data_IF_788213316680
#
_entry.id   IF_788213316680
#
_cell.length_a   1.000
_cell.length_b   1.000
_cell.length_c   1.000
_cell.angle_alpha   90.00
_cell.angle_beta   90.00
_cell.angle_gamma   90.00
#
_symmetry.space_group_name_H-M   'P 1'
#
loop_
_entity.id
_entity.type
_entity.pdbx_description
1 polymer ?
#
# COMPACT_ATOMS: atom_id res chain seq x y z
N UNK A 1 -18.81 -34.31 -50.29
CA UNK A 1 -20.40 -33.71 -50.55
C UNK A 1 -20.22 -32.57 -49.43
N UNK A 2 -19.92 -31.16 -50.35
CA UNK A 2 -19.52 -29.72 -49.07
C UNK A 2 -20.90 -29.33 -48.10
N UNK A 3 -21.00 -28.80 -47.43
CA UNK A 3 -21.52 -28.09 -46.70
C UNK A 3 -21.52 -26.74 -46.02
N UNK A 4 -21.17 -25.69 -46.98
CA UNK A 4 -21.09 -24.76 -46.50
C UNK A 4 -21.64 -23.93 -45.68
N UNK A 5 -21.74 -23.19 -44.36
CA UNK A 5 -22.67 -22.47 -43.63
C UNK A 5 -22.61 -21.44 -43.76
N UNK A 6 -23.64 -20.10 -44.22
CA UNK A 6 -23.80 -18.94 -44.63
C UNK A 6 -23.74 -17.89 -43.48
N UNK A 7 -23.03 -16.66 -44.18
CA UNK A 7 -23.04 -15.46 -43.37
C UNK A 7 -24.45 -14.72 -43.21
N UNK A 8 -24.73 -14.51 -42.15
CA UNK A 8 -25.82 -13.22 -42.12
C UNK A 8 -24.93 -12.15 -40.90
N UNK A 9 -25.32 -11.03 -41.95
CA UNK A 9 -25.26 -9.69 -41.54
C UNK A 9 -26.50 -9.00 -41.74
N UNK A 10 -26.51 -8.85 -40.67
CA UNK A 10 -28.14 -7.83 -40.40
C UNK A 10 -27.51 -6.62 -39.97
N UNK A 11 -27.50 -5.65 -41.20
CA UNK A 11 -27.42 -4.35 -40.86
C UNK A 11 -28.91 -3.53 -40.96
N UNK A 12 -29.30 -2.83 -39.78
CA UNK A 12 -30.67 -2.09 -39.79
C UNK A 12 -30.09 -0.72 -39.68
N UNK A 13 -30.70 -0.02 -40.77
CA UNK A 13 -30.80 1.46 -41.16
C UNK A 13 -32.61 1.78 -40.86
N UNK A 14 -32.59 2.93 -40.15
CA UNK A 14 -33.88 3.97 -40.78
C UNK A 14 -33.98 5.51 -40.31
N UNK A 15 -33.47 6.02 -41.41
CA UNK A 15 -33.66 7.17 -41.16
C UNK A 15 -34.71 8.24 -40.49
N UNK A 16 -33.92 9.47 -39.77
CA UNK A 16 -34.40 10.83 -40.29
C UNK A 16 -35.50 11.78 -39.91
N UNK A 17 -35.73 12.15 -38.77
CA UNK A 17 -36.27 14.00 -39.31
C UNK A 17 -36.29 15.13 -37.92
N UNK A 18 -35.53 15.86 -37.54
CA UNK A 18 -35.29 17.08 -38.48
C UNK A 18 -35.38 18.35 -37.78
N UNK A 19 -35.04 19.21 -38.43
CA UNK A 19 -34.90 20.78 -37.68
C UNK A 19 -33.97 20.96 -36.51
N UNK A 20 -32.91 22.05 -36.66
CA UNK A 20 -32.74 23.15 -37.11
C UNK A 20 -31.73 24.10 -36.65
N UNK A 21 -31.01 24.49 -37.55
CA UNK A 21 -30.10 26.12 -37.43
C UNK A 21 -29.16 26.11 -36.00
N UNK A 22 -27.79 26.24 -37.19
CA UNK A 22 -26.53 26.36 -36.73
C UNK A 22 -26.37 28.34 -37.49
N UNK A 23 -25.98 28.33 -36.46
CA UNK A 23 -24.68 29.91 -37.33
C UNK A 23 -24.02 31.08 -36.52
N UNK A 24 -22.78 30.52 -36.61
CA UNK A 24 -21.41 31.12 -35.90
C UNK A 24 -21.68 32.95 -35.92
N UNK A 25 -21.09 33.44 -35.09
CA UNK A 25 -20.06 34.74 -35.62
C UNK A 25 -19.81 36.01 -34.66
N UNK A 26 -19.01 36.30 -33.89
CA UNK A 26 -17.87 37.19 -33.70
C UNK A 26 -18.16 38.44 -33.50
N UNK A 27 -17.94 39.28 -32.09
CA UNK A 27 -16.98 40.44 -32.57
C UNK A 27 -17.23 40.94 -31.18
N UNK A 28 -15.86 41.52 -30.50
CA UNK A 28 -15.76 41.59 -29.19
C UNK A 28 -14.12 42.30 -29.03
N UNK A 29 -13.36 42.92 -29.67
CA UNK A 29 -11.71 43.07 -29.46
C UNK A 29 -11.99 44.35 -28.43
N UNK A 30 -11.03 44.21 -26.99
CA UNK A 30 -10.96 44.59 -26.10
C UNK A 30 -8.84 45.54 -25.70
N UNK A 31 -8.10 45.28 -26.74
CA UNK A 31 -7.11 46.19 -26.33
C UNK A 31 -7.22 47.31 -25.31
N UNK A 32 -6.12 47.26 -24.30
CA UNK A 32 -5.42 48.80 -24.08
C UNK A 32 -4.51 47.82 -23.12
N UNK A 33 -3.41 48.29 -23.41
CA UNK A 33 -1.76 48.84 -23.12
C UNK A 33 -1.42 49.82 -22.40
N UNK A 34 -0.35 49.38 -21.33
CA UNK A 34 0.52 50.71 -20.82
C UNK A 34 0.96 51.45 -19.55
N UNK A 35 1.63 51.15 -19.25
CA UNK A 35 2.51 52.28 -17.79
C UNK A 35 3.25 51.13 -17.39
N UNK A 36 4.62 50.73 -17.11
CA UNK A 36 5.70 51.05 -16.60
C UNK A 36 5.96 52.43 -15.90
N UNK A 37 6.29 52.68 -14.48
CA UNK A 37 7.86 52.43 -14.18
C UNK A 37 8.34 52.53 -13.31
N UNK A 38 9.75 52.05 -13.16
CA UNK A 38 10.28 52.22 -11.42
C UNK A 38 11.52 51.51 -11.06
N UNK A 39 12.49 51.97 -11.52
CA UNK A 39 13.78 51.69 -11.54
C UNK A 39 14.76 52.42 -10.28
N UNK A 40 15.81 51.86 -9.54
CA UNK A 40 16.77 52.27 -8.49
C UNK A 40 17.35 52.02 -7.43
N UNK A 41 17.85 50.90 -7.74
CA UNK A 41 19.62 51.36 -7.34
C UNK A 41 20.02 51.59 -5.86
N UNK A 42 21.03 51.05 -5.18
CA UNK A 42 21.96 51.35 -4.38
C UNK A 42 22.81 50.35 -3.43
N UNK A 43 23.72 50.03 -4.18
CA UNK A 43 25.06 49.14 -3.73
C UNK A 43 25.72 49.60 -2.63
N UNK A 44 26.07 49.12 -1.57
CA UNK A 44 26.91 49.77 -0.27
C UNK A 44 28.05 48.61 0.33
N UNK A 45 29.28 48.59 0.11
CA UNK A 45 30.32 47.89 0.95
C UNK A 45 30.57 48.31 2.50
N UNK A 46 31.13 47.22 3.19
CA UNK A 46 32.43 47.27 4.42
C UNK A 46 32.74 48.22 4.82
N UNK A 47 32.80 48.21 6.28
CA UNK A 47 34.23 47.79 7.36
C UNK A 47 33.88 47.71 8.54
N UNK A 48 35.23 47.64 9.40
CA UNK A 48 35.43 46.60 10.37
C UNK A 48 35.53 47.65 12.08
N UNK A 49 35.59 46.81 12.49
CA UNK A 49 36.29 46.92 14.33
C UNK A 49 35.53 47.89 15.37
N UNK A 50 35.78 47.68 16.47
CA UNK A 50 36.86 47.02 17.29
C UNK A 50 35.85 46.14 18.34
N UNK A 51 36.73 45.04 19.06
CA UNK A 51 36.68 44.04 20.01
C UNK A 51 36.77 44.59 21.50
N UNK A 52 35.73 43.99 22.40
CA UNK A 52 36.26 43.98 23.53
C UNK A 52 35.57 44.44 24.97
N UNK A 53 34.97 43.96 26.07
CA UNK A 53 35.31 42.27 26.97
C UNK A 53 33.97 41.86 27.23
N UNK A 54 34.02 40.41 27.67
CA UNK A 54 33.74 39.30 28.23
C UNK A 54 32.73 39.85 29.55
N UNK A 55 31.88 39.77 29.68
CA UNK A 55 31.39 39.61 31.67
C UNK A 55 29.71 38.46 31.28
N UNK A 56 30.20 38.04 32.77
CA UNK A 56 29.36 36.64 32.77
C UNK A 56 28.00 37.23 33.38
N UNK A 57 26.99 36.62 33.33
CA UNK A 57 25.47 36.68 33.04
C UNK A 57 25.02 35.25 33.65
N UNK A 58 23.78 35.14 34.57
CA UNK A 58 24.06 34.12 35.32
C UNK A 58 23.37 32.62 34.58
N UNK A 59 23.35 31.33 35.31
CA UNK A 59 22.87 30.35 35.44
C UNK A 59 21.54 30.15 35.98
N UNK A 60 20.79 30.35 34.46
CA UNK A 60 19.12 30.12 35.16
C UNK A 60 18.49 28.86 35.31
N UNK A 61 18.14 28.53 35.92
CA UNK A 61 17.09 27.53 36.96
C UNK A 61 16.41 27.02 35.55
N UNK A 62 16.60 25.44 35.98
CA UNK A 62 16.30 23.91 35.48
C UNK A 62 14.41 24.20 35.93
N UNK A 63 13.79 24.49 34.57
CA UNK A 63 12.61 24.03 34.83
C UNK A 63 12.68 22.50 34.29
N UNK A 64 11.76 22.05 35.35
CA UNK A 64 12.11 20.20 35.29
C UNK A 64 10.53 20.10 34.40
N UNK A 65 10.52 19.75 33.07
CA UNK A 65 9.91 18.94 32.09
C UNK A 65 9.83 17.57 32.99
N UNK A 66 8.49 17.07 32.69
CA UNK A 66 8.19 15.53 33.04
C UNK A 66 9.10 14.95 32.30
N UNK A 67 10.44 14.43 33.31
CA UNK A 67 11.26 12.75 32.97
C UNK A 67 9.92 11.97 33.14
N UNK A 68 10.15 10.99 32.18
CA UNK A 68 9.99 9.86 32.43
C UNK A 68 8.51 8.90 31.42
N UNK A 69 9.56 8.88 29.72
CA UNK A 69 9.05 7.46 30.02
C UNK A 69 10.51 6.82 29.62
N UNK A 70 10.63 5.89 30.13
CA UNK A 70 11.40 5.20 30.90
C UNK A 70 11.79 4.36 29.46
N UNK A 71 13.39 3.58 29.84
CA UNK A 71 14.01 3.10 28.23
C UNK A 71 13.02 2.18 27.61
N UNK A 72 13.30 1.69 26.70
CA UNK A 72 12.55 1.13 25.82
C UNK A 72 11.79 -0.71 26.49
N UNK A 73 10.83 -0.98 26.43
CA UNK A 73 10.67 -2.43 26.02
C UNK A 73 10.84 -2.68 24.54
N UNK A 74 11.93 -3.68 24.37
CA UNK A 74 11.65 -4.72 23.43
C UNK A 74 10.71 -4.75 22.08
N UNK A 75 11.56 -4.64 21.17
CA UNK A 75 11.26 -5.28 20.05
C UNK A 75 9.79 -5.68 19.47
N UNK A 76 8.81 -4.42 20.11
CA UNK A 76 7.58 -5.38 19.44
C UNK A 76 6.64 -6.19 18.35
N UNK A 77 6.72 -7.24 18.29
CA UNK A 77 6.82 -8.02 17.29
C UNK A 77 4.79 -7.76 17.09
N UNK A 78 4.99 -7.93 15.71
CA UNK A 78 3.58 -8.14 15.23
C UNK A 78 2.64 -9.29 15.61
N UNK A 79 1.67 -9.68 15.83
CA UNK A 79 0.81 -10.63 16.38
C UNK A 79 0.70 -11.70 14.79
N UNK A 80 1.64 -13.49 15.52
CA UNK A 80 1.44 -14.14 14.75
C UNK A 80 -0.18 -14.97 14.96
N UNK A 81 -1.33 -15.07 14.03
CA UNK A 81 -2.57 -15.45 13.90
C UNK A 81 -2.11 -16.95 14.28
N UNK A 82 -3.12 -17.38 15.39
CA UNK A 82 -2.72 -18.96 15.68
C UNK A 82 -4.13 -19.63 14.55
N UNK A 83 -3.82 -20.84 14.00
CA UNK A 83 -4.39 -21.68 12.98
C UNK A 83 -4.18 -20.95 11.94
N UNK A 84 -2.95 -20.39 11.18
CA UNK A 84 -3.23 -19.88 9.87
C UNK A 84 -2.76 -21.03 8.58
N UNK A 85 -3.26 -20.68 7.54
CA UNK A 85 -3.44 -21.94 6.15
C UNK A 85 -1.91 -22.63 6.38
N UNK A 86 -1.35 -21.69 6.96
CA UNK A 86 0.15 -22.82 7.20
C UNK A 86 0.30 -23.62 8.20
N UNK A 87 -0.20 -23.15 9.30
CA UNK A 87 -0.70 -24.18 10.39
C UNK A 87 -1.40 -25.44 10.62
N UNK A 88 -2.22 -25.03 9.59
CA UNK A 88 -3.56 -26.18 9.79
C UNK A 88 -1.96 -27.10 8.78
N UNK A 89 -2.08 -26.76 7.94
CA UNK A 89 -1.30 -27.44 6.51
C UNK A 89 -0.14 -28.56 7.19
N UNK A 90 1.14 -27.58 7.86
CA UNK A 90 1.72 -27.95 9.30
C UNK A 90 1.36 -29.41 9.96
N UNK A 91 0.22 -29.25 10.62
CA UNK A 91 -0.83 -29.82 11.28
C UNK A 91 -1.20 -31.40 10.94
N UNK A 92 -1.49 -31.03 9.47
CA UNK A 92 -2.14 -32.08 8.79
C UNK A 92 -1.22 -33.45 8.27
N UNK A 93 0.47 -32.06 7.49
CA UNK A 93 1.27 -33.13 6.88
C UNK A 93 2.11 -33.39 8.62
N UNK A 94 2.47 -33.49 9.58
CA UNK A 94 2.93 -34.45 10.32
C UNK A 94 2.13 -35.07 10.84
N UNK A 95 0.58 -35.13 10.53
CA UNK A 95 -0.31 -36.24 11.07
C UNK A 95 -0.06 -37.29 9.82
N UNK A 96 0.00 -37.44 8.48
CA UNK A 96 0.11 -37.76 6.96
C UNK A 96 1.74 -38.17 7.53
N UNK A 97 2.83 -38.07 8.38
CA UNK A 97 3.95 -38.30 8.26
C UNK A 97 5.24 -37.70 7.10
N UNK A 98 4.67 -36.53 7.08
CA UNK A 98 5.50 -35.39 6.32
C UNK A 98 6.01 -34.22 6.97
N UNK A 99 6.90 -34.53 7.63
CA UNK A 99 7.52 -33.91 8.95
C UNK A 99 8.72 -32.79 8.27
N UNK A 100 9.10 -33.42 7.41
CA UNK A 100 10.06 -32.37 6.56
C UNK A 100 9.28 -31.24 5.69
N UNK A 101 7.89 -31.74 5.33
CA UNK A 101 7.34 -30.10 4.63
C UNK A 101 6.58 -29.62 5.47
N UNK A 102 6.00 -30.43 6.83
CA UNK A 102 5.56 -29.52 7.50
C UNK A 102 6.72 -28.41 8.32
N UNK A 103 7.75 -28.57 8.54
CA UNK A 103 8.85 -27.93 9.08
C UNK A 103 8.77 -26.89 8.37
N UNK A 104 9.29 -27.04 6.93
CA UNK A 104 9.21 -25.49 5.79
C UNK A 104 7.67 -25.08 6.09
N UNK A 105 6.30 -25.33 6.47
CA UNK A 105 5.21 -24.46 7.04
C UNK A 105 5.32 -24.01 8.07
N UNK A 106 6.11 -24.63 9.04
CA UNK A 106 6.29 -24.09 10.36
C UNK A 106 6.93 -22.58 10.50
N UNK A 107 8.27 -22.72 8.81
CA UNK A 107 8.83 -21.12 8.97
C UNK A 107 8.00 -20.19 8.63
N UNK A 108 6.23 -20.54 7.65
CA UNK A 108 5.29 -19.69 7.39
C UNK A 108 4.55 -19.04 8.84
N UNK A 109 4.09 -20.43 9.28
CA UNK A 109 3.24 -19.83 10.27
C UNK A 109 3.72 -19.04 11.23
N UNK A 110 4.77 -19.42 12.07
CA UNK A 110 5.49 -18.93 13.39
C UNK A 110 5.56 -17.30 12.64
N UNK A 111 5.48 -16.86 11.39
CA UNK A 111 5.64 -15.37 11.44
C UNK A 111 4.40 -14.59 11.26
N UNK A 112 4.58 -13.39 11.73
CA UNK A 112 3.27 -12.51 12.00
C UNK A 112 3.28 -11.93 10.02
N UNK A 113 1.51 -12.20 9.76
CA UNK A 113 0.99 -11.83 8.50
C UNK A 113 0.41 -11.21 9.10
N UNK A 114 -0.30 -10.13 7.91
CA UNK A 114 -1.73 -9.43 7.95
C UNK A 114 -2.84 -10.05 7.96
N UNK A 115 -3.70 -9.55 8.11
CA UNK A 115 -5.12 -9.96 7.64
C UNK A 115 -5.68 -9.28 6.81
N UNK A 116 -6.66 -9.91 5.59
CA UNK A 116 -7.06 -9.41 4.16
C UNK A 116 -8.32 -8.87 4.48
N UNK A 117 -8.89 -7.95 4.81
CA UNK A 117 -10.14 -7.90 5.10
C UNK A 117 -11.02 -7.28 3.62
N UNK A 118 -11.95 -8.11 3.04
CA UNK A 118 -12.45 -8.13 1.44
C UNK A 118 -14.13 -8.14 1.74
N UNK A 119 -14.63 -8.83 2.69
CA UNK A 119 -15.93 -8.85 2.64
C UNK A 119 -16.36 -7.56 2.90
N UNK A 120 -17.70 -7.35 2.81
CA UNK A 120 -18.67 -6.28 2.75
C UNK A 120 -18.95 -6.01 4.49
N UNK A 121 -18.82 -6.92 5.44
CA UNK A 121 -18.51 -6.58 7.23
C UNK A 121 -17.23 -7.05 7.80
N UNK A 122 -16.37 -6.04 7.65
CA UNK A 122 -14.99 -6.26 8.57
C UNK A 122 -15.38 -6.04 9.60
N UNK A 123 -15.98 -5.32 10.72
CA UNK A 123 -16.22 -4.89 11.55
C UNK A 123 -15.77 -6.13 12.79
N UNK A 124 -16.26 -7.14 12.34
CA UNK A 124 -16.15 -8.42 13.78
C UNK A 124 -14.69 -9.19 13.28
N UNK A 125 -14.39 -8.70 12.40
CA UNK A 125 -12.88 -9.67 11.82
C UNK A 125 -12.21 -8.63 12.39
N UNK A 126 -12.13 -7.31 12.01
CA UNK A 126 -11.27 -6.51 12.66
C UNK A 126 -10.98 -6.55 14.09
N UNK A 127 -12.31 -6.57 14.77
CA UNK A 127 -12.32 -6.43 16.41
C UNK A 127 -11.25 -7.64 16.83
N UNK A 128 -12.29 -8.69 16.32
CA UNK A 128 -11.22 -10.09 16.84
C UNK A 128 -10.00 -10.10 16.52
N UNK A 129 -9.48 -10.04 15.35
CA UNK A 129 -8.22 -9.60 15.40
C UNK A 129 -7.62 -8.37 16.11
N UNK A 130 -7.53 -7.56 16.39
CA UNK A 130 -6.94 -6.42 17.10
C UNK A 130 -7.34 -6.99 18.60
N UNK A 131 -8.25 -7.82 19.21
CA UNK A 131 -8.42 -8.10 20.53
C UNK A 131 -7.58 -9.22 20.42
N UNK A 132 -7.19 -10.43 20.05
CA UNK A 132 -6.51 -11.66 20.00
C UNK A 132 -5.00 -10.93 20.16
N UNK A 133 -4.48 -10.00 19.52
CA UNK A 133 -3.04 -8.96 18.88
C UNK A 133 -3.21 -8.39 20.79
N UNK A 134 -4.12 -7.81 20.77
CA UNK A 134 -3.77 -6.92 22.54
C UNK A 134 -3.87 -8.15 23.85
N UNK A 135 -4.77 -9.26 23.51
CA UNK A 135 -4.61 -10.32 24.61
C UNK A 135 -3.00 -10.61 24.42
N UNK A 136 -2.24 -10.30 23.80
CA UNK A 136 -0.39 -11.32 23.67
C UNK A 136 0.35 -10.39 23.56
N UNK A 137 -0.26 -8.63 24.01
CA UNK A 137 0.52 -7.45 24.00
C UNK A 137 1.69 -7.18 22.39
N UNK A 138 1.20 -7.34 21.61
CA UNK A 138 1.72 -7.58 19.76
C UNK A 138 0.45 -6.89 19.29
N UNK A 139 1.04 -5.75 18.29
CA UNK A 139 0.38 -4.99 17.23
C UNK A 139 -0.02 -5.93 15.82
N UNK A 140 -1.70 -5.87 15.65
CA UNK A 140 -2.23 -6.28 14.30
C UNK A 140 -1.96 -5.78 13.24
N UNK A 141 -1.52 -6.72 12.02
CA UNK A 141 -1.37 -5.98 10.70
C UNK A 141 -2.60 -6.46 10.02
N UNK A 142 -2.87 -5.43 9.74
CA UNK A 142 -4.50 -5.38 8.79
C UNK A 142 -4.74 -4.78 7.38
N UNK A 143 -4.75 -5.39 6.55
CA UNK A 143 -5.45 -4.66 4.82
C UNK A 143 -6.31 -4.24 4.49
N UNK A 144 -6.92 -3.37 4.26
CA UNK A 144 -7.80 -2.69 4.06
C UNK A 144 -8.27 -3.05 2.13
N UNK A 145 -9.06 -3.91 1.91
CA UNK A 145 -9.25 -4.21 0.87
C UNK A 145 -10.42 -4.33 0.14
N UNK A 146 -10.97 -3.02 0.07
CA UNK A 146 -12.91 -3.08 -0.42
C UNK A 146 -12.94 -2.10 -1.32
N UNK A 147 -11.88 -1.24 -2.00
CA UNK A 147 -12.16 0.00 -2.62
C UNK A 147 -13.30 -0.59 -4.02
N UNK A 148 -14.15 0.22 -4.68
CA UNK A 148 -15.13 -0.01 -5.94
C UNK A 148 -14.13 -0.72 -6.60
N UNK A 149 -14.23 -0.62 -7.76
CA UNK A 149 -13.44 -1.31 -8.77
C UNK A 149 -12.06 -1.95 -8.87
N UNK A 150 -11.72 -3.40 -7.39
CA UNK A 150 -10.61 -3.24 -7.13
C UNK A 150 -9.95 -4.03 -8.68
N UNK A 151 -8.41 -3.62 -8.23
CA UNK A 151 -8.00 -4.90 -9.54
C UNK A 151 -8.33 -4.46 -10.81
N UNK A 152 -8.85 -3.10 -11.03
CA UNK A 152 -9.15 -3.02 -12.64
C UNK A 152 -9.88 -4.05 -13.37
N UNK A 153 -10.59 -5.46 -12.64
CA UNK A 153 -11.46 -6.12 -12.84
C UNK A 153 -10.74 -7.45 -13.01
N UNK A 154 -9.22 -7.19 -13.01
CA UNK A 154 -8.43 -8.73 -12.81
C UNK A 154 -8.65 -10.05 -12.01
N UNK A 155 -7.76 -10.70 -11.75
CA UNK A 155 -7.36 -12.00 -10.83
C UNK A 155 -8.22 -11.31 -9.66
N UNK A 156 -8.02 -10.43 -8.80
CA UNK A 156 -8.71 -9.74 -7.19
C UNK A 156 -9.56 -8.54 -7.79
N UNK A 157 -10.42 -8.75 -8.75
CA UNK A 157 -11.73 -8.02 -8.82
C UNK A 157 -12.80 -7.82 -7.69
N UNK A 158 -13.19 -6.92 -7.35
CA UNK A 158 -14.23 -6.89 -6.29
C UNK A 158 -13.94 -5.87 -5.92
N UNK A 159 -14.45 -5.52 -4.45
CA UNK A 159 -15.10 -4.43 -3.69
C UNK A 159 -16.13 -3.82 -3.37
N UNK A 160 -16.31 -2.80 -2.80
CA UNK A 160 -17.73 -1.79 -3.00
C UNK A 160 -18.45 -1.74 -3.47
N UNK A 161 -19.62 -2.16 -3.54
CA UNK A 161 -20.96 -1.67 -4.80
C UNK A 161 -20.60 -0.14 -5.24
N UNK A 162 -19.95 0.77 -4.14
CA UNK A 162 -20.74 2.12 -4.26
C UNK A 162 -19.70 2.79 -3.39
N UNK A 163 -19.26 4.16 -3.95
CA UNK A 163 -18.17 5.21 -3.02
C UNK A 163 -19.00 5.67 -1.62
N UNK A 164 -20.30 5.33 -1.55
CA UNK A 164 -20.85 5.16 -0.54
C UNK A 164 -20.95 4.11 0.43
N UNK A 165 -21.06 2.84 -0.02
CA UNK A 165 -20.68 1.53 0.54
C UNK A 165 -18.78 1.60 1.12
N UNK A 166 -18.13 1.52 0.36
CA UNK A 166 -16.72 2.11 0.83
C UNK A 166 -16.86 3.09 1.88
N UNK A 167 -17.75 4.06 2.30
CA UNK A 167 -17.08 4.82 3.08
C UNK A 167 -17.65 4.60 4.69
N UNK A 168 -19.47 3.55 4.34
CA UNK A 168 -19.41 2.66 5.20
C UNK A 168 -18.59 1.16 5.97
N UNK A 169 -18.03 1.33 4.94
CA UNK A 169 -17.20 -0.12 5.32
C UNK A 169 -15.71 0.19 6.30
N UNK A 170 -15.10 1.36 5.31
CA UNK A 170 -14.17 1.98 6.41
C UNK A 170 -14.55 2.58 7.68
N UNK A 171 -15.94 3.16 7.61
CA UNK A 171 -16.44 3.55 9.65
C UNK A 171 -16.48 2.02 10.25
N UNK A 172 -16.93 0.81 9.49
CA UNK A 172 -17.69 -0.39 10.01
C UNK A 172 -15.28 -0.88 10.77
N UNK A 173 -14.80 -0.79 9.71
CA UNK A 173 -13.28 -1.11 9.88
C UNK A 173 -13.48 -0.36 11.38
N UNK A 174 -13.31 1.04 10.89
CA UNK A 174 -12.52 1.99 12.15
C UNK A 174 -13.32 1.62 12.99
N UNK A 175 -14.56 1.56 13.64
CA UNK A 175 -15.02 0.91 14.85
C UNK A 175 -14.48 -0.54 15.36
N UNK A 176 -14.28 -1.81 14.25
CA UNK A 176 -13.75 -2.97 14.74
C UNK A 176 -12.31 -2.67 15.61
N UNK A 177 -11.06 -1.12 15.04
CA UNK A 177 -10.44 -0.97 15.54
C UNK A 177 -10.04 -0.63 16.85
N UNK A 178 -11.00 0.09 17.09
CA UNK A 178 -11.40 0.86 18.37
C UNK A 178 -10.31 1.12 18.62
N UNK A 179 -9.47 1.41 19.63
CA UNK A 179 -7.88 1.85 20.60
C UNK A 179 -6.81 1.05 19.99
N UNK A 180 -6.87 0.36 19.81
CA UNK A 180 -5.85 -0.97 20.03
C UNK A 180 -4.90 -0.71 18.45
N UNK A 181 -4.10 -1.40 19.03
CA UNK A 181 -2.10 -1.39 18.26
C UNK A 181 -2.33 -1.83 17.17
N UNK A 182 -2.97 -1.44 15.94
CA UNK A 182 -2.84 -1.65 14.73
C UNK A 182 -2.08 -1.22 13.63
N UNK A 183 -1.18 -2.19 12.46
CA UNK A 183 -0.88 -1.35 11.04
C UNK A 183 -1.81 -1.75 10.58
N UNK A 184 -2.29 -0.36 9.45
CA UNK A 184 -3.02 -0.66 8.85
C UNK A 184 -2.90 -0.44 7.16
N UNK A 185 -2.32 -1.30 6.19
CA UNK A 185 -2.29 -0.63 4.79
C UNK A 185 -3.52 -0.55 4.49
N UNK A 186 -3.27 0.20 3.27
CA UNK A 186 -4.49 0.75 2.72
C UNK A 186 -4.65 0.51 1.35
N UNK A 187 -6.10 -0.24 0.80
CA UNK A 187 -5.82 -0.33 -0.54
C UNK A 187 -5.01 -0.38 -1.38
N UNK A 188 -3.70 -2.04 -1.13
CA UNK A 188 -3.30 -2.49 -2.19
C UNK A 188 -3.70 -2.14 -3.98
N UNK A 189 -2.50 -1.39 -4.72
CA UNK A 189 -2.74 -1.46 -5.93
C UNK A 189 -4.03 -0.09 -6.62
N UNK A 190 -4.51 0.41 -5.52
CA UNK A 190 -5.30 1.49 -5.65
C UNK A 190 -4.69 3.01 -6.90
N UNK A 191 -3.63 3.08 -6.00
CA UNK A 191 -3.38 4.61 -6.19
C UNK A 191 -2.14 3.96 -7.92
N UNK A 192 -1.63 3.03 -7.81
CA UNK A 192 -0.67 2.94 -9.36
C UNK A 192 -1.75 2.54 -9.98
N UNK A 193 -2.84 1.58 -9.78
CA UNK A 193 -3.77 1.01 -10.81
C UNK A 193 -4.00 2.17 -11.68
N UNK A 194 -4.06 3.30 -10.66
CA UNK A 194 -4.93 4.73 -10.98
C UNK A 194 -4.01 5.18 -12.28
N UNK A 195 -2.62 5.43 -12.02
CA UNK A 195 -1.61 5.80 -12.15
C UNK A 195 -1.30 5.42 -14.05
N UNK A 196 -1.32 4.33 -13.74
CA UNK A 196 -1.42 3.19 -14.87
C UNK A 196 -2.53 3.42 -15.74
N UNK A 197 -3.44 4.06 -15.98
CA UNK A 197 -4.32 4.21 -16.81
C UNK A 197 -5.48 3.18 -16.75
N UNK A 198 -6.08 2.75 -15.42
CA UNK A 198 -7.37 1.91 -15.37
C UNK A 198 -8.29 2.55 -15.95
N UNK A 199 -8.51 2.07 -16.81
CA UNK A 199 -9.82 3.02 -17.86
C UNK A 199 -11.46 3.14 -16.64
N UNK A 200 -11.82 1.92 -16.01
CA UNK A 200 -12.52 1.81 -15.21
C UNK A 200 -13.07 2.68 -14.21
N UNK A 201 -11.89 3.70 -13.61
CA UNK A 201 -11.87 4.47 -12.24
C UNK A 201 -11.85 5.73 -12.48
N UNK A 202 -12.90 6.87 -11.98
CA UNK A 202 -12.69 7.93 -11.92
C UNK A 202 -11.66 8.61 -10.61
N UNK A 203 -10.53 8.87 -11.58
CA UNK A 203 -9.63 8.80 -10.74
C UNK A 203 -9.95 9.97 -8.96
N UNK A 204 -10.39 10.87 -9.99
CA UNK A 204 -10.71 11.86 -8.60
C UNK A 204 -11.62 11.39 -7.56
N UNK A 205 -12.52 10.44 -7.74
CA UNK A 205 -12.81 9.95 -6.89
C UNK A 205 -12.71 9.04 -6.28
N UNK A 206 -11.55 7.97 -6.64
CA UNK A 206 -11.03 6.78 -5.74
C UNK A 206 -9.91 7.76 -4.86
N UNK A 207 -9.18 8.61 -5.42
CA UNK A 207 -8.49 9.45 -4.63
C UNK A 207 -8.73 10.23 -2.90
N UNK A 208 -10.39 10.41 -3.42
CA UNK A 208 -11.17 11.06 -2.28
C UNK A 208 -11.42 10.08 -1.54
N UNK A 209 -11.79 8.89 -1.97
CA UNK A 209 -12.26 7.35 -0.91
C UNK A 209 -10.99 7.33 -0.37
N UNK A 210 -10.00 6.96 -1.39
CA UNK A 210 -8.68 7.00 -0.44
C UNK A 210 -8.09 7.65 1.08
N UNK A 211 -8.45 8.95 0.67
CA UNK A 211 -8.55 10.13 1.53
C UNK A 211 -9.38 10.00 2.61
N UNK A 212 -10.66 9.44 2.21
CA UNK A 212 -11.30 9.56 3.72
C UNK A 212 -10.91 7.95 4.34
N UNK A 213 -10.55 7.10 4.08
CA UNK A 213 -10.10 6.14 4.28
C UNK A 213 -8.58 6.37 5.30
N UNK A 214 -7.74 6.91 4.78
CA UNK A 214 -7.00 7.79 5.73
C UNK A 214 -7.08 8.76 6.75
N UNK A 215 -7.97 9.72 6.60
CA UNK A 215 -8.58 10.20 7.73
C UNK A 215 -9.49 9.61 8.52
N UNK A 216 -10.00 8.60 8.36
CA UNK A 216 -11.44 8.14 9.72
C UNK A 216 -10.72 6.97 10.26
N UNK A 217 -9.10 6.43 9.49
CA UNK A 217 -8.69 5.52 9.92
C UNK A 217 -7.27 5.81 10.96
N UNK A 218 -7.11 6.78 10.87
CA UNK A 218 -6.20 7.74 11.06
C UNK A 218 -6.31 8.53 12.46
N UNK A 219 -7.92 8.42 12.69
CA UNK A 219 -8.14 9.15 14.25
C UNK A 219 -8.05 8.05 15.29
N UNK A 220 -8.08 6.68 15.35
CA UNK A 220 -8.03 5.93 16.22
C UNK A 220 -6.71 5.92 16.46
N UNK A 221 -6.22 5.91 18.02
CA UNK A 221 -5.41 6.64 18.69
C UNK A 221 -3.87 5.44 18.68
N UNK A 222 -4.43 4.40 18.54
CA UNK A 222 -3.26 3.04 18.46
C UNK A 222 -3.43 2.65 16.87
N UNK A 223 -3.52 3.18 16.08
CA UNK A 223 -3.59 2.71 14.29
C UNK A 223 -2.40 3.31 13.62
N UNK A 224 -1.73 3.18 12.88
CA UNK A 224 -0.73 3.65 12.56
C UNK A 224 -1.53 3.26 10.72
N UNK A 225 -1.33 4.45 9.94
CA UNK A 225 -1.88 3.90 8.42
C UNK A 225 -1.02 4.31 7.45
N UNK A 226 -1.06 3.12 6.59
CA UNK A 226 0.12 3.61 5.75
C UNK A 226 -0.79 2.87 4.34
N UNK A 227 -0.87 4.06 2.82
CA UNK A 227 -1.37 3.92 2.03
C UNK A 227 -0.52 3.30 0.76
N UNK A 228 -1.17 2.41 0.27
CA UNK A 228 -0.13 1.60 -0.72
C UNK A 228 -0.06 2.73 -1.93
N UNK A 229 1.64 2.37 -2.13
CA UNK A 229 2.13 3.21 -3.76
C UNK A 229 3.07 2.20 -4.61
N UNK A 230 2.39 0.87 -4.73
CA UNK A 230 3.00 -0.40 -5.38
C UNK A 230 4.20 -0.66 -5.14
N UNK A 231 5.28 -1.21 -6.56
CA UNK A 231 6.69 -1.28 -6.55
C UNK A 231 7.08 -0.42 -7.79
N UNK A 232 8.52 -0.73 -7.42
CA UNK A 232 9.51 -0.30 -8.27
C UNK A 232 9.37 -0.58 -9.91
N UNK A 233 8.64 -1.92 -10.03
CA UNK A 233 9.15 -2.63 -11.24
C UNK A 233 7.49 -2.31 -12.23
N UNK A 234 6.81 -1.82 -11.32
CA UNK A 234 5.47 -1.31 -12.39
C UNK A 234 5.04 0.41 -12.34
N UNK A 235 5.80 1.50 -11.24
CA UNK A 235 5.96 2.75 -11.58
C UNK A 235 6.92 3.16 -11.46
N UNK A 236 8.25 2.71 -12.35
CA UNK A 236 9.68 3.20 -11.67
C UNK A 236 9.98 4.83 -11.72
N UNK A 237 9.22 5.73 -11.93
CA UNK A 237 9.57 6.50 -11.84
C UNK A 237 8.42 7.31 -10.63
N UNK A 238 9.05 7.44 -9.32
CA UNK A 238 8.80 7.51 -8.06
C UNK A 238 7.78 8.86 -8.12
N UNK A 239 8.09 9.88 -9.13
CA UNK A 239 7.55 11.32 -8.98
C UNK A 239 6.13 10.88 -9.44
N UNK A 240 5.78 10.66 -10.33
CA UNK A 240 4.34 9.96 -10.63
C UNK A 240 3.46 9.91 -9.69
N UNK A 241 3.99 9.45 -8.56
CA UNK A 241 2.55 8.76 -7.44
C UNK A 241 2.77 10.14 -6.66
N UNK A 242 3.65 11.24 -6.83
CA UNK A 242 3.05 12.49 -5.63
C UNK A 242 1.82 12.88 -5.40
N UNK A 243 1.51 13.37 -6.79
CA UNK A 243 0.26 13.86 -6.80
C UNK A 243 -0.66 13.23 -6.71
N UNK A 244 -1.02 12.05 -6.92
CA UNK A 244 -1.73 10.97 -6.42
C UNK A 244 -2.14 10.27 -4.91
N UNK A 245 -1.30 10.31 -4.31
CA UNK A 245 -0.85 10.33 -3.10
C UNK A 245 -1.21 11.04 -2.43
N UNK A 246 -0.95 12.58 -2.78
CA UNK A 246 -0.83 13.59 -2.12
C UNK A 246 -2.43 13.90 -2.01
N UNK A 247 -3.29 13.55 -3.27
CA UNK A 247 -4.53 13.66 -3.23
C UNK A 247 -5.51 12.64 -2.17
N UNK A 248 -4.82 11.06 -2.36
CA UNK A 248 -5.40 10.39 -1.83
C UNK A 248 -4.85 10.41 0.32
N UNK A 249 -4.44 11.60 0.62
CA UNK A 249 -4.55 11.97 1.84
C UNK A 249 -3.43 11.40 2.46
N UNK A 250 -1.87 11.12 1.85
CA UNK A 250 -0.54 10.78 2.09
C UNK A 250 -0.02 11.46 3.27
N UNK A 251 -0.25 13.04 3.09
CA UNK A 251 0.15 13.90 4.09
C UNK A 251 -0.52 13.78 5.37
N UNK A 252 -1.11 13.11 5.47
CA UNK A 252 -2.38 12.46 6.74
C UNK A 252 -2.00 11.26 7.60
N UNK A 253 -1.43 10.56 6.31
CA UNK A 253 -1.14 9.37 6.57
C UNK A 253 0.48 9.02 7.39
N UNK A 254 0.39 7.64 8.58
CA UNK A 254 1.47 7.79 9.08
C UNK A 254 2.69 7.33 7.78
N UNK A 255 2.54 7.00 6.28
CA UNK A 255 3.51 6.54 5.74
C UNK A 255 2.88 6.19 4.14
N UNK A 256 3.77 5.65 3.54
CA UNK A 256 3.32 4.53 2.19
C UNK A 256 3.48 3.10 2.68
N UNK A 257 2.49 2.56 2.20
CA UNK A 257 2.96 0.74 1.92
C UNK A 257 3.90 0.34 0.65
N UNK A 258 4.62 -0.04 0.46
CA UNK A 258 5.32 -0.53 -0.74
C UNK A 258 5.50 -2.19 -0.99
N UNK A 259 5.62 -2.70 -2.02
CA UNK A 259 5.59 -4.27 -2.56
C UNK A 259 5.06 -5.12 -2.58
N UNK A 260 3.85 -4.66 -1.80
CA UNK A 260 2.73 -5.36 -1.54
C UNK A 260 2.44 -6.23 -2.54
N UNK A 261 2.66 -7.72 -2.21
CA UNK A 261 2.00 -8.91 -2.92
C UNK A 261 2.93 -9.00 -4.09
N UNK A 262 4.10 -8.42 -3.84
CA UNK A 262 5.51 -8.37 -5.16
C UNK A 262 6.59 -9.18 -4.75
N UNK A 263 7.86 -9.01 -5.57
CA UNK A 263 8.91 -9.76 -5.10
C UNK A 263 9.95 -8.64 -5.06
N UNK A 264 10.00 -7.81 -5.49
CA UNK A 264 11.20 -6.69 -5.54
C UNK A 264 11.92 -7.01 -4.37
N UNK A 265 13.49 -7.06 -4.25
CA UNK A 265 14.34 -7.49 -2.84
C UNK A 265 14.25 -6.08 -2.61
N UNK A 266 14.64 -6.10 -0.83
CA UNK A 266 14.72 -5.27 0.41
C UNK A 266 15.41 -3.91 -0.42
N UNK A 267 16.74 -4.13 -0.76
CA UNK A 267 17.70 -3.32 -1.50
C UNK A 267 17.03 -2.46 -2.26
N UNK A 268 16.22 -3.33 -3.57
CA UNK A 268 15.53 -2.37 -4.51
C UNK A 268 14.45 -1.22 -4.28
N UNK A 269 13.72 -2.11 -2.96
CA UNK A 269 12.40 -1.53 -2.59
C UNK A 269 13.07 0.05 -1.60
N UNK A 270 13.91 -0.32 -0.52
CA UNK A 270 14.20 1.08 0.06
C UNK A 270 14.66 1.83 -0.96
N UNK A 271 15.91 1.40 -1.82
CA UNK A 271 16.01 2.35 -2.62
C UNK A 271 15.01 3.47 -3.49
N UNK A 272 14.05 2.89 -3.87
CA UNK A 272 12.86 3.12 -4.63
C UNK A 272 12.08 4.19 -3.30
N UNK A 273 11.32 3.50 -2.27
CA UNK A 273 10.63 4.23 -1.15
C UNK A 273 11.59 5.87 -0.72
N UNK A 274 12.96 5.53 -0.62
CA UNK A 274 13.69 6.54 -0.09
C UNK A 274 13.37 7.81 -1.29
N UNK A 275 13.50 7.19 -2.78
CA UNK A 275 13.04 8.57 -3.37
C UNK A 275 11.82 8.96 -3.16
N UNK A 276 10.84 8.34 -3.36
CA UNK A 276 9.40 8.25 -2.93
C UNK A 276 9.43 9.49 -1.95
N UNK A 277 9.72 9.20 -0.60
CA UNK A 277 9.39 9.38 0.46
C UNK A 277 10.39 10.75 0.87
N UNK A 278 11.41 11.26 -0.07
CA UNK A 278 12.35 12.65 -0.05
C UNK A 278 11.39 13.48 -0.87
N UNK A 279 10.76 13.25 -1.97
CA UNK A 279 9.39 13.58 -3.01
C UNK A 279 8.11 14.29 -2.32
N UNK A 280 7.71 13.66 -0.63
CA UNK A 280 6.42 13.53 -0.02
C UNK A 280 6.62 13.82 1.15
N UNK A 281 7.96 14.33 1.30
CA UNK A 281 8.72 15.83 2.80
C UNK A 281 9.22 14.81 3.56
N UNK A 282 9.37 13.27 3.48
CA UNK A 282 10.25 12.61 4.21
C UNK A 282 9.09 11.01 5.06
N UNK A 283 8.41 10.89 4.55
CA UNK A 283 7.15 10.17 4.57
C UNK A 283 7.88 8.63 4.92
N UNK A 284 7.65 8.31 6.09
CA UNK A 284 7.67 6.64 6.33
C UNK A 284 7.07 6.07 5.36
N UNK A 285 7.99 4.68 5.44
CA UNK A 285 7.95 3.88 4.64
C UNK A 285 7.72 1.97 5.18
N UNK A 286 6.87 1.18 4.99
CA UNK A 286 6.70 -0.18 5.57
C UNK A 286 6.94 -1.01 4.08
N UNK A 287 7.90 -2.36 4.01
CA UNK A 287 7.81 -2.70 3.20
C UNK A 287 7.71 -4.40 2.91
N UNK A 288 6.54 -4.57 2.25
CA UNK A 288 6.12 -6.07 2.08
C UNK A 288 7.42 -7.23 1.72
N UNK A 289 8.18 -8.07 2.58
CA UNK A 289 9.26 -9.00 2.54
C UNK A 289 8.42 -10.14 2.09
N UNK A 290 7.25 -10.32 2.27
CA UNK A 290 6.89 -11.62 2.13
C UNK A 290 7.42 -12.92 1.48
N UNK A 291 7.83 -12.46 0.18
CA UNK A 291 8.58 -13.43 -0.53
C UNK A 291 9.47 -12.47 -1.96
N UNK A 292 9.99 -11.82 -1.11
CA UNK A 292 11.38 -11.09 -1.74
C UNK A 292 12.06 -11.62 -1.43
N UNK A 293 12.94 -12.81 -1.18
CA UNK A 293 14.04 -13.61 -0.80
C UNK A 293 14.94 -13.41 -1.90
N UNK A 294 14.31 -14.36 -3.04
CA UNK A 294 15.31 -14.03 -4.53
C UNK A 294 14.94 -13.09 -5.60
N UNK A 295 14.51 -12.31 -5.09
CA UNK A 295 13.71 -10.90 -6.04
C UNK A 295 12.92 -10.82 -7.04
N UNK A 296 12.34 -10.67 -8.12
CA UNK A 296 11.50 -10.79 -8.73
C UNK A 296 11.68 -12.06 -10.02
N UNK A 297 10.91 -12.30 -10.68
CA UNK A 297 10.93 -13.27 -11.44
C UNK A 297 11.46 -12.79 -12.90
N UNK A 298 12.42 -13.00 -13.67
CA UNK A 298 13.20 -12.39 -14.50
C UNK A 298 12.86 -13.33 -15.95
N UNK A 299 12.25 -14.26 -15.98
CA UNK A 299 11.86 -15.26 -17.33
C UNK A 299 10.55 -14.58 -17.76
N UNK A 300 10.75 -15.12 -19.33
CA UNK A 300 9.81 -14.46 -20.09
C UNK A 300 8.29 -14.36 -20.00
N UNK A 301 7.66 -13.43 -20.59
CA UNK A 301 6.19 -13.02 -19.83
C UNK A 301 5.95 -11.67 -19.60
N UNK A 302 4.78 -11.62 -19.90
CA UNK A 302 4.15 -9.98 -19.30
C UNK A 302 3.21 -10.23 -17.64
N UNK A 303 3.02 -10.88 -16.92
CA UNK A 303 2.17 -11.61 -15.65
C UNK A 303 3.85 -12.15 -14.91
N UNK A 304 4.60 -11.03 -14.77
CA UNK A 304 5.81 -11.91 -14.27
C UNK A 304 5.68 -12.06 -12.30
N UNK A 305 4.76 -11.09 -12.34
CA UNK A 305 4.35 -11.55 -11.12
C UNK A 305 3.27 -12.11 -10.33
N UNK A 306 2.72 -12.89 -11.06
CA UNK A 306 1.25 -13.63 -10.82
C UNK A 306 1.92 -15.35 -10.49
N UNK A 307 2.16 -15.66 -9.17
CA UNK A 307 2.51 -17.21 -8.68
C UNK A 307 3.98 -17.22 -9.25
N UNK A 308 4.93 -16.52 -9.61
CA UNK A 308 6.52 -16.93 -10.31
C UNK A 308 7.28 -17.93 -9.64
N UNK A 309 7.85 -18.78 -10.17
CA UNK A 309 8.41 -20.30 -9.58
C UNK A 309 10.04 -19.12 -9.25
N UNK A 310 10.25 -20.39 -8.47
CA UNK A 310 11.93 -20.20 -7.83
C UNK A 310 12.05 -18.58 -6.73
N UNK A 311 10.77 -18.03 -6.25
CA UNK A 311 10.76 -17.23 -5.62
C UNK A 311 10.99 -17.79 -4.10
N UNK A 312 11.50 -16.97 -2.73
CA UNK A 312 11.81 -17.24 -1.57
C UNK A 312 11.02 -16.39 -0.64
N UNK A 313 10.66 -17.25 0.64
CA UNK A 313 10.47 -16.37 1.66
C UNK A 313 11.30 -14.86 1.89
N UNK A 314 10.63 -13.88 2.05
CA UNK A 314 12.03 -12.73 2.39
C UNK A 314 12.21 -12.90 4.24
N UNK A 315 12.93 -11.71 4.26
CA UNK A 315 12.78 -11.20 5.93
C UNK A 315 11.62 -11.24 6.82
N UNK A 316 12.03 -11.60 7.97
CA UNK A 316 10.86 -12.02 8.47
C UNK A 316 10.44 -10.47 9.09
N UNK A 317 9.16 -10.41 9.34
CA UNK A 317 8.41 -9.35 10.01
C UNK A 317 9.81 -8.63 11.20
N UNK A 318 9.72 -7.37 11.06
CA UNK A 318 10.48 -6.72 11.99
C UNK A 318 10.28 -5.32 11.76
N UNK A 319 10.47 -4.82 12.92
CA UNK A 319 10.38 -3.34 13.22
C UNK A 319 12.36 -2.79 13.37
N UNK A 320 13.16 -3.52 13.66
CA UNK A 320 14.29 -3.31 13.73
C UNK A 320 15.33 -3.29 12.38
N UNK A 321 14.71 -2.32 11.57
CA UNK A 321 15.05 -1.98 10.23
C UNK A 321 16.48 -1.59 9.92
N UNK A 322 17.07 -0.60 10.59
CA UNK A 322 17.96 -0.05 10.68
C UNK A 322 17.75 1.35 9.78
N UNK A 323 17.13 1.73 9.47
CA UNK A 323 16.44 2.57 8.76
C UNK A 323 15.73 3.28 9.22
N UNK A 324 15.88 4.56 10.17
CA UNK A 324 15.04 5.82 10.19
C UNK A 324 13.68 6.05 9.28
N UNK A 325 13.20 5.54 8.11
CA UNK A 325 12.75 6.25 6.89
C UNK A 325 11.88 4.82 7.18
N UNK A 326 12.33 3.48 7.35
CA UNK A 326 11.87 2.22 7.32
C UNK A 326 10.86 1.88 8.75
N UNK A 327 9.72 2.19 8.55
CA UNK A 327 9.13 1.44 9.97
C UNK A 327 8.84 0.30 9.93
N UNK A 328 8.61 -0.69 9.35
CA UNK A 328 9.12 -2.21 9.31
C UNK A 328 8.65 -2.42 8.24
N UNK A 329 9.28 -3.55 8.19
CA UNK A 329 8.88 -5.06 7.08
C UNK A 329 8.39 -5.78 7.62
N UNK A 330 7.56 -6.04 6.83
CA UNK A 330 5.95 -6.96 7.01
C UNK A 330 6.42 -7.65 5.98
N UNK A 331 4.99 -8.93 6.56
CA UNK A 331 4.70 -9.65 5.45
C UNK A 331 3.55 -9.12 5.40
N UNK A 332 2.94 -8.56 4.43
CA UNK A 332 1.73 -8.31 3.78
C UNK A 332 0.76 -8.87 3.11
N UNK A 333 0.95 -9.60 1.88
CA UNK A 333 1.02 -10.63 1.53
C UNK A 333 0.76 -12.16 2.35
N UNK A 334 -0.06 -12.46 2.66
CA UNK A 334 0.47 -14.11 3.25
C UNK A 334 1.42 -15.43 1.88
N UNK A 335 2.19 -15.62 2.44
CA UNK A 335 2.84 -16.45 1.71
C UNK A 335 2.06 -17.76 1.64
N UNK A 336 2.07 -18.58 0.34
CA UNK A 336 1.46 -19.65 -0.05
C UNK A 336 -0.73 -18.99 0.00
N UNK A 337 -0.82 -18.00 -0.58
CA UNK A 337 -1.88 -17.76 -1.22
C UNK A 337 -1.33 -17.57 -2.59
N UNK A 338 -2.59 -18.18 -3.50
CA UNK A 338 -2.19 -17.59 -4.71
C UNK A 338 -2.86 -15.86 -5.27
N UNK A 339 -1.55 -15.85 -6.28
CA UNK A 339 -1.86 -14.41 -6.81
C UNK A 339 -3.23 -14.33 -8.12
N UNK A 340 -3.56 -15.53 -8.39
CA UNK A 340 -4.53 -15.32 -9.71
C UNK A 340 -3.70 -17.06 -10.86
N UNK A 341 -5.22 -17.75 -11.25
CA UNK A 341 -5.47 -18.69 -11.88
C UNK A 341 -3.83 -18.78 -12.90
N UNK A 342 -3.57 -17.66 -12.91
CA UNK A 342 -1.63 -17.58 -13.71
C UNK A 342 -1.08 -19.08 -13.41
N UNK A 343 -0.70 -19.86 -13.91
CA UNK A 343 0.99 -20.49 -13.93
C UNK A 343 0.03 -21.72 -13.27
N UNK A 344 -1.04 -21.86 -13.43
CA UNK A 344 -1.93 -23.19 -13.02
C UNK A 344 -1.96 -23.12 -11.30
N UNK A 345 -2.32 -21.49 -10.84
CA UNK A 345 -2.50 -21.50 -9.42
C UNK A 345 -4.05 -21.29 -9.78
N UNK A 346 -4.66 -21.57 -8.14
CA UNK A 346 -5.79 -21.52 -7.49
C UNK A 346 -6.37 -20.29 -7.90
N UNK A 347 -7.67 -19.87 -7.78
CA UNK A 347 -8.33 -18.10 -7.80
C UNK A 347 -7.10 -17.15 -6.33
N UNK A 348 -7.44 -16.14 -6.75
CA UNK A 348 -6.14 -15.05 -5.95
C UNK A 348 -7.32 -15.16 -4.71
N UNK A 349 -5.83 -15.20 -3.69
CA UNK A 349 -6.09 -15.50 -2.18
C UNK A 349 -6.62 -16.82 -1.79
N UNK A 350 -6.60 -17.95 -2.50
CA UNK A 350 -6.87 -19.10 -2.20
C UNK A 350 -5.68 -20.07 -2.11
N UNK A 351 -5.66 -20.26 -0.68
CA UNK A 351 -4.50 -21.19 -0.47
C UNK A 351 -3.84 -22.36 -1.28
N UNK A 352 -2.67 -22.21 -1.14
CA UNK A 352 -2.02 -23.55 -2.71
C UNK A 352 -0.68 -23.95 -1.44
N UNK A 353 -0.83 -25.31 -1.14
CA UNK A 353 0.15 -25.91 -0.11
C UNK A 353 1.51 -25.85 -1.05
N UNK A 354 1.49 -26.80 -2.19
CA UNK A 354 2.66 -26.62 -3.19
C UNK A 354 3.52 -24.99 -3.73
N UNK A 355 3.12 -23.93 -3.70
CA UNK A 355 3.56 -22.76 -3.53
C UNK A 355 3.92 -22.09 -2.46
N UNK A 356 3.18 -22.75 -1.23
CA UNK A 356 4.00 -22.38 0.10
C UNK A 356 5.04 -23.31 0.21
N UNK A 357 4.87 -23.99 0.08
CA UNK A 357 6.60 -25.08 0.57
C UNK A 357 7.36 -24.56 -0.41
N UNK A 358 7.13 -24.03 -1.90
CA UNK A 358 8.61 -23.65 -2.77
C UNK A 358 9.15 -22.25 -2.22
N UNK A 359 8.03 -21.57 -1.93
CA UNK A 359 8.59 -20.22 -1.21
C UNK A 359 9.32 -20.36 0.11
N UNK A 360 9.21 -21.50 0.97
CA UNK A 360 9.69 -22.21 2.51
C UNK A 360 11.26 -22.83 2.24
N UNK A 361 10.61 -23.53 0.89
CA UNK A 361 12.32 -24.41 0.44
C UNK A 361 13.36 -23.81 0.18
N UNK A 362 13.17 -22.38 -0.77
CA UNK A 362 13.82 -21.76 -1.32
C UNK A 362 14.09 -20.87 -0.18
N UNK A 363 13.69 -20.45 0.90
CA UNK A 363 14.29 -19.47 1.55
C UNK A 363 15.54 -19.49 2.29
N UNK A 364 16.39 -18.28 2.45
CA UNK A 364 17.64 -18.06 2.90
C UNK A 364 17.69 -18.25 4.31
N UNK A 365 18.42 -18.83 5.03
CA UNK A 365 18.28 -19.03 6.61
C UNK A 365 19.04 -17.77 7.77
#
# INVERSE_FOLDING_TARGET
MPLVRALVAAAVLATVCGTGAACATVCGTGHRTAGQTGTGDGTGHAAAGPTRPEAAGPTRHDAAGPTGRGGAPDDEPFFVAPGSHAARQATTWRAAGRTADAHLMDRIAARPQAEWLTGPHPEAAVRDRTTAAARHRRTAVLVAYYIPQRDCGAHSAGGAPSAAAYRAWIDAFAAGLGDRDAYVVVEPDAVPHTVAGCAQVVAAERYALLAYAVDRLGRQSGTRVYLDAGNPGWIPDPARLVGPLRSSGVTRADGVALNVSNFHTDRTTSSYGKRLSGLLGGTRLVIDTSRNGNGPHLGPGTDLWCNPPGRALGRPPTRRTGDPLIDAYLWIKRPGESDGTCRGGPAAGRWWPSYALDLAANAHD
#
